data_IF_363510794249
#
_entry.id   IF_363510794249
#
_cell.length_a   1.000
_cell.length_b   1.000
_cell.length_c   1.000
_cell.angle_alpha   90.00
_cell.angle_beta   90.00
_cell.angle_gamma   90.00
#
_symmetry.space_group_name_H-M   'P 1'
#
loop_
_entity.id
_entity.type
_entity.pdbx_description
1 polymer ?
2 non-polymer ?
3 non-polymer ?
4 non-polymer ?
5 water ?
#
# COMPACT_ATOMS: atom_id res chain seq x y z
N UNK A 15 26.34 -4.59 10.85
CA UNK A 15 27.23 -3.43 11.00
C UNK A 15 27.21 -2.56 9.75
N UNK A 16 27.26 -1.25 9.95
CA UNK A 16 27.19 -0.27 8.86
C UNK A 16 28.19 -0.55 7.71
N UNK A 17 27.67 -0.64 6.49
CA UNK A 17 28.44 -1.04 5.31
C UNK A 17 27.80 -0.55 4.00
N UNK A 18 28.63 -0.22 3.01
CA UNK A 18 28.14 0.37 1.75
C UNK A 18 27.59 -0.63 0.74
N UNK A 19 26.37 -0.35 0.27
CA UNK A 19 25.58 -1.24 -0.58
C UNK A 19 24.80 -0.49 -1.66
N UNK A 20 24.61 -1.15 -2.80
CA UNK A 20 23.73 -0.66 -3.85
C UNK A 20 22.29 -1.09 -3.52
N UNK A 21 21.36 -0.12 -3.55
CA UNK A 21 19.96 -0.39 -3.22
C UNK A 21 19.00 0.06 -4.33
N UNK A 22 18.00 -0.77 -4.58
CA UNK A 22 16.99 -0.52 -5.60
C UNK A 22 15.58 -0.80 -5.10
N UNK A 23 14.61 -0.11 -5.69
CA UNK A 23 13.20 -0.46 -5.51
C UNK A 23 12.87 -1.72 -6.30
N UNK A 24 11.63 -2.19 -6.13
CA UNK A 24 11.16 -3.40 -6.78
C UNK A 24 11.14 -3.29 -8.29
N UNK A 25 10.91 -2.07 -8.77
CA UNK A 25 10.90 -1.77 -10.20
C UNK A 25 12.28 -1.82 -10.84
N UNK A 26 13.31 -1.96 -10.00
CA UNK A 26 14.70 -2.14 -10.42
C UNK A 26 15.27 -0.99 -11.26
N UNK A 27 14.85 0.23 -10.94
CA UNK A 27 15.34 1.42 -11.63
C UNK A 27 15.96 2.40 -10.64
N UNK A 28 16.75 3.33 -11.18
CA UNK A 28 17.44 4.38 -10.40
C UNK A 28 18.20 3.84 -9.18
N UNK A 29 19.17 2.92 -9.40
CA UNK A 29 19.95 2.44 -8.26
C UNK A 29 20.83 3.54 -7.68
N UNK A 30 20.99 3.53 -6.35
CA UNK A 30 21.95 4.40 -5.66
C UNK A 30 22.69 3.61 -4.60
N UNK A 31 23.79 4.17 -4.11
CA UNK A 31 24.64 3.49 -3.13
C UNK A 31 24.53 4.18 -1.77
N UNK A 32 24.39 3.37 -0.72
CA UNK A 32 24.24 3.90 0.64
C UNK A 32 24.90 3.02 1.68
N UNK A 33 25.03 3.53 2.90
CA UNK A 33 25.47 2.73 4.05
C UNK A 33 24.26 2.02 4.64
N UNK A 34 24.41 0.76 4.98
CA UNK A 34 23.28 -0.06 5.43
C UNK A 34 23.55 -0.67 6.80
N UNK A 35 22.60 -0.45 7.72
CA UNK A 35 22.64 -1.04 9.04
C UNK A 35 21.58 -2.12 9.13
N UNK A 36 21.97 -3.29 9.62
CA UNK A 36 21.02 -4.36 9.92
C UNK A 36 21.22 -4.83 11.36
N UNK A 37 20.20 -4.63 12.18
CA UNK A 37 20.26 -5.00 13.60
C UNK A 37 18.88 -5.41 14.11
N UNK A 38 18.87 -6.32 15.07
CA UNK A 38 17.65 -6.69 15.78
C UNK A 38 17.60 -6.03 17.16
N UNK A 39 18.52 -5.07 17.38
CA UNK A 39 18.59 -4.31 18.62
C UNK A 39 18.14 -2.86 18.39
N UNK A 40 16.98 -2.49 18.97
CA UNK A 40 16.41 -1.14 18.84
C UNK A 40 17.39 -0.06 19.28
N UNK A 41 18.30 -0.41 20.19
CA UNK A 41 19.24 0.55 20.76
C UNK A 41 20.32 0.97 19.76
N UNK A 42 20.69 0.05 18.87
CA UNK A 42 21.67 0.34 17.82
C UNK A 42 21.06 1.35 16.82
N UNK A 43 19.78 1.19 16.55
CA UNK A 43 19.07 2.12 15.67
C UNK A 43 18.97 3.52 16.30
N UNK A 44 18.75 3.59 17.61
CA UNK A 44 18.71 4.87 18.32
C UNK A 44 20.05 5.59 18.20
N UNK A 45 21.12 4.89 18.55
CA UNK A 45 22.49 5.42 18.47
C UNK A 45 22.88 5.86 17.06
N UNK A 46 22.45 5.11 16.05
CA UNK A 46 22.72 5.45 14.65
C UNK A 46 22.05 6.77 14.26
N UNK A 47 20.80 6.95 14.69
CA UNK A 47 20.06 8.18 14.41
C UNK A 47 20.64 9.38 15.17
N UNK A 48 20.93 9.21 16.46
CA UNK A 48 21.52 10.29 17.24
C UNK A 48 22.88 10.69 16.67
N UNK A 49 23.68 9.68 16.28
CA UNK A 49 24.96 9.91 15.60
C UNK A 49 24.80 10.64 14.27
N UNK A 50 23.77 10.28 13.51
CA UNK A 50 23.50 10.92 12.23
C UNK A 50 23.01 12.36 12.42
N UNK A 51 22.33 12.60 13.54
CA UNK A 51 21.84 13.93 13.90
C UNK A 51 22.98 14.86 14.30
N UNK A 52 23.94 14.34 15.06
CA UNK A 52 25.06 15.14 15.53
C UNK A 52 26.11 15.40 14.45
N UNK A 53 26.15 14.55 13.42
CA UNK A 53 27.13 14.69 12.35
C UNK A 53 26.55 15.26 11.06
N UNK A 54 25.27 14.96 10.79
CA UNK A 54 24.50 15.61 9.75
C UNK A 54 24.95 15.41 8.32
N UNK A 55 25.17 14.17 7.92
CA UNK A 55 25.52 13.84 6.54
C UNK A 55 24.32 13.95 5.62
N UNK A 56 24.13 12.93 4.78
CA UNK A 56 23.01 12.92 3.83
C UNK A 56 21.69 12.36 4.38
N UNK A 57 21.73 11.80 5.58
CA UNK A 57 20.51 11.41 6.29
C UNK A 57 20.25 9.93 6.47
N UNK A 58 19.15 9.63 7.15
CA UNK A 58 18.75 8.25 7.47
C UNK A 58 17.38 7.96 6.85
N UNK A 59 17.18 6.72 6.44
CA UNK A 59 15.87 6.25 6.00
C UNK A 59 15.68 4.77 6.35
N UNK A 60 14.48 4.42 6.78
CA UNK A 60 14.16 3.03 7.10
C UNK A 60 13.80 2.27 5.84
N UNK A 61 14.19 1.01 5.78
CA UNK A 61 13.86 0.14 4.67
C UNK A 61 13.17 -1.11 5.21
N UNK A 62 12.11 -1.53 4.54
CA UNK A 62 11.43 -2.77 4.88
C UNK A 62 11.93 -3.87 3.97
N UNK A 63 11.02 -4.57 3.31
CA UNK A 63 11.39 -5.64 2.40
C UNK A 63 11.74 -5.15 0.98
N UNK A 64 11.60 -3.85 0.74
CA UNK A 64 11.92 -3.27 -0.56
C UNK A 64 10.91 -3.60 -1.65
N UNK A 65 9.64 -3.71 -1.26
CA UNK A 65 8.57 -4.08 -2.18
C UNK A 65 7.92 -2.89 -2.89
N UNK A 66 8.22 -1.67 -2.44
CA UNK A 66 7.89 -0.46 -3.19
C UNK A 66 8.71 -0.43 -4.47
N UNK A 67 8.10 0.02 -5.56
CA UNK A 67 8.73 0.00 -6.88
C UNK A 67 9.72 1.14 -7.09
N UNK A 68 9.51 2.24 -6.39
CA UNK A 68 10.30 3.45 -6.59
C UNK A 68 11.47 3.63 -5.66
N UNK A 69 11.76 4.89 -5.32
CA UNK A 69 12.97 5.27 -4.59
C UNK A 69 12.72 5.77 -3.16
N UNK A 70 11.63 5.36 -2.54
CA UNK A 70 11.28 5.84 -1.20
C UNK A 70 12.07 5.21 -0.05
N UNK A 71 12.58 4.00 -0.26
CA UNK A 71 13.31 3.27 0.77
C UNK A 71 14.81 3.17 0.48
N UNK A 72 15.34 4.21 -0.15
CA UNK A 72 16.77 4.30 -0.41
C UNK A 72 17.25 5.75 -0.25
N UNK A 73 18.50 5.91 0.17
CA UNK A 73 19.08 7.22 0.42
C UNK A 73 20.54 7.25 -0.03
N UNK A 74 20.76 7.58 -1.31
CA UNK A 74 22.09 7.61 -1.90
C UNK A 74 23.06 8.52 -1.17
N UNK A 75 24.13 7.94 -0.62
CA UNK A 75 25.12 8.69 0.13
C UNK A 75 24.90 8.65 1.63
N UNK A 76 23.66 8.39 2.05
CA UNK A 76 23.29 8.40 3.46
C UNK A 76 23.27 7.02 4.10
N UNK A 77 22.48 6.89 5.16
CA UNK A 77 22.32 5.63 5.88
C UNK A 77 20.92 5.05 5.72
N UNK A 78 20.86 3.74 5.52
CA UNK A 78 19.62 3.00 5.37
C UNK A 78 19.57 1.93 6.45
N UNK A 79 18.52 1.94 7.25
CA UNK A 79 18.32 0.90 8.26
C UNK A 79 17.49 -0.22 7.68
N UNK A 80 18.09 -1.40 7.57
CA UNK A 80 17.37 -2.60 7.14
C UNK A 80 16.53 -3.11 8.31
N UNK A 81 15.23 -2.83 8.24
CA UNK A 81 14.29 -3.12 9.34
C UNK A 81 13.87 -4.58 9.51
N UNK A 82 13.88 -5.40 8.44
CA UNK A 82 13.47 -6.81 8.59
C UNK A 82 14.17 -7.61 9.68
N UNK A 83 15.36 -7.18 10.11
CA UNK A 83 16.08 -7.85 11.20
C UNK A 83 15.36 -7.67 12.54
N UNK A 84 14.60 -6.58 12.67
CA UNK A 84 13.86 -6.28 13.87
C UNK A 84 12.43 -6.83 13.74
N UNK A 85 12.28 -8.13 13.95
CA UNK A 85 11.05 -8.83 13.61
C UNK A 85 10.44 -9.69 14.71
N UNK A 86 10.57 -9.27 15.96
CA UNK A 86 9.97 -10.03 17.06
C UNK A 86 8.49 -9.68 17.21
N UNK A 87 7.66 -10.72 17.40
CA UNK A 87 6.24 -10.53 17.71
C UNK A 87 6.06 -10.64 19.23
N UNK A 88 5.58 -9.56 19.85
CA UNK A 88 5.57 -9.47 21.31
C UNK A 88 4.36 -10.09 21.97
N UNK A 89 3.16 -9.84 21.43
CA UNK A 89 1.94 -10.45 21.97
C UNK A 89 0.78 -10.53 20.97
N UNK A 90 0.01 -11.61 21.07
CA UNK A 90 -1.22 -11.78 20.33
C UNK A 90 -2.34 -12.05 21.34
N UNK A 91 -3.40 -11.25 21.28
CA UNK A 91 -4.49 -11.32 22.26
C UNK A 91 -5.85 -11.37 21.57
N UNK A 92 -6.41 -12.58 21.45
CA UNK A 92 -7.71 -12.81 20.81
C UNK A 92 -8.85 -11.95 21.39
N UNK A 93 -8.80 -11.71 22.69
CA UNK A 93 -9.83 -10.94 23.39
C UNK A 93 -9.92 -9.50 22.92
N UNK A 94 -8.79 -8.79 23.03
CA UNK A 94 -8.71 -7.40 22.61
C UNK A 94 -8.54 -7.28 21.09
N UNK A 95 -8.13 -8.38 20.45
CA UNK A 95 -7.81 -8.45 19.01
C UNK A 95 -6.51 -7.69 18.67
N UNK A 96 -5.74 -7.34 19.70
CA UNK A 96 -4.54 -6.53 19.54
C UNK A 96 -3.29 -7.37 19.36
N UNK A 97 -2.37 -6.86 18.55
CA UNK A 97 -1.09 -7.51 18.31
C UNK A 97 0.05 -6.48 18.42
N UNK A 98 1.01 -6.74 19.31
CA UNK A 98 2.18 -5.88 19.51
C UNK A 98 3.36 -6.46 18.73
N UNK A 99 3.86 -5.72 17.75
CA UNK A 99 4.91 -6.22 16.86
C UNK A 99 6.01 -5.22 16.55
N UNK A 100 7.22 -5.74 16.32
CA UNK A 100 8.32 -4.94 15.80
C UNK A 100 8.01 -4.53 14.37
N UNK A 101 8.42 -3.32 13.99
CA UNK A 101 8.15 -2.77 12.66
C UNK A 101 8.64 -3.69 11.53
N UNK A 102 9.69 -4.46 11.81
CA UNK A 102 10.25 -5.36 10.81
C UNK A 102 9.53 -6.67 10.63
N UNK A 103 8.44 -6.90 11.37
CA UNK A 103 7.67 -8.13 11.18
C UNK A 103 6.94 -8.12 9.84
N UNK A 104 7.12 -9.23 9.12
CA UNK A 104 6.50 -9.45 7.82
C UNK A 104 4.98 -9.65 7.98
N UNK A 105 4.22 -9.33 6.95
CA UNK A 105 2.78 -9.59 6.98
C UNK A 105 2.49 -11.08 6.85
N UNK A 106 3.35 -11.77 6.09
CA UNK A 106 3.32 -13.23 5.98
C UNK A 106 3.60 -13.87 7.34
N UNK A 107 4.60 -13.35 8.04
CA UNK A 107 4.97 -13.82 9.37
C UNK A 107 3.83 -13.61 10.37
N UNK A 108 3.25 -12.42 10.36
CA UNK A 108 2.15 -12.06 11.26
C UNK A 108 0.89 -12.88 10.98
N UNK A 109 0.60 -13.12 9.71
CA UNK A 109 -0.55 -13.93 9.30
C UNK A 109 -0.44 -15.33 9.90
N UNK A 110 0.69 -15.99 9.65
CA UNK A 110 0.94 -17.34 10.16
C UNK A 110 0.85 -17.43 11.69
N UNK A 111 1.25 -16.35 12.36
CA UNK A 111 1.25 -16.29 13.81
C UNK A 111 -0.13 -16.05 14.41
N UNK A 112 -0.94 -15.23 13.75
CA UNK A 112 -2.23 -14.79 14.32
C UNK A 112 -3.42 -15.65 13.91
N UNK A 113 -3.25 -16.44 12.86
CA UNK A 113 -4.33 -17.27 12.33
C UNK A 113 -4.89 -18.29 13.33
N UNK A 114 -4.01 -19.05 14.03
CA UNK A 114 -4.53 -20.02 15.01
C UNK A 114 -5.30 -19.37 16.16
N UNK A 115 -5.07 -18.08 16.38
CA UNK A 115 -5.77 -17.33 17.42
C UNK A 115 -7.10 -16.83 16.93
N UNK A 116 -7.36 -17.01 15.63
CA UNK A 116 -8.61 -16.54 15.02
C UNK A 116 -8.57 -15.06 14.65
N UNK A 117 -7.37 -14.56 14.38
CA UNK A 117 -7.18 -13.17 14.01
C UNK A 117 -6.65 -13.06 12.58
N UNK A 118 -7.14 -12.06 11.86
CA UNK A 118 -6.84 -11.88 10.45
C UNK A 118 -6.17 -10.55 10.24
N UNK A 119 -5.19 -10.50 9.34
CA UNK A 119 -4.52 -9.25 8.98
C UNK A 119 -5.53 -8.30 8.32
N UNK A 120 -5.77 -7.14 8.94
CA UNK A 120 -6.89 -6.25 8.56
C UNK A 120 -6.79 -5.65 7.15
N UNK A 121 -5.58 -5.49 6.63
CA UNK A 121 -5.38 -5.03 5.25
C UNK A 121 -4.26 -5.83 4.62
N UNK A 122 -4.59 -6.58 3.57
CA UNK A 122 -3.62 -7.41 2.87
C UNK A 122 -3.41 -6.94 1.44
N UNK A 123 -2.17 -6.57 1.09
CA UNK A 123 -1.86 -6.14 -0.27
C UNK A 123 -1.66 -7.34 -1.20
N UNK A 124 -1.19 -7.09 -2.42
CA UNK A 124 -0.96 -8.14 -3.41
C UNK A 124 0.11 -9.15 -3.02
N UNK A 125 1.02 -8.75 -2.15
CA UNK A 125 2.06 -9.63 -1.62
C UNK A 125 2.07 -9.59 -0.10
N UNK A 126 2.40 -10.70 0.53
CA UNK A 126 2.48 -10.76 1.99
C UNK A 126 3.90 -10.45 2.48
N UNK A 127 4.78 -10.08 1.55
CA UNK A 127 6.15 -9.75 1.86
C UNK A 127 6.37 -8.26 2.06
N UNK A 128 5.64 -7.68 3.01
CA UNK A 128 5.86 -6.30 3.41
C UNK A 128 5.95 -6.23 4.93
N UNK A 129 6.75 -5.31 5.43
CA UNK A 129 6.88 -5.10 6.86
C UNK A 129 5.71 -4.27 7.39
N UNK A 130 5.44 -4.41 8.69
CA UNK A 130 4.47 -3.55 9.36
C UNK A 130 4.87 -2.08 9.17
N UNK A 131 6.16 -1.80 9.29
CA UNK A 131 6.70 -0.46 9.08
C UNK A 131 6.47 0.08 7.68
N UNK A 132 6.54 -0.81 6.70
CA UNK A 132 6.31 -0.43 5.30
C UNK A 132 4.84 -0.37 4.97
N UNK A 133 4.04 -1.18 5.67
CA UNK A 133 2.58 -1.12 5.56
C UNK A 133 2.08 0.23 6.05
N UNK A 134 2.66 0.72 7.14
CA UNK A 134 2.31 2.04 7.69
C UNK A 134 2.90 3.17 6.85
N UNK A 135 4.16 3.01 6.44
CA UNK A 135 4.89 4.03 5.68
C UNK A 135 4.23 4.41 4.37
N UNK A 136 3.55 3.45 3.74
CA UNK A 136 2.86 3.68 2.49
C UNK A 136 1.36 3.65 2.65
N UNK A 137 0.90 3.44 3.89
CA UNK A 137 -0.52 3.32 4.23
C UNK A 137 -1.20 2.36 3.24
N UNK A 138 -0.68 1.14 3.15
CA UNK A 138 -1.10 0.20 2.13
C UNK A 138 -2.60 -0.07 2.14
N UNK A 139 -3.13 -0.38 0.95
CA UNK A 139 -4.54 -0.71 0.76
C UNK A 139 -4.65 -2.11 0.21
N UNK A 140 -5.87 -2.63 0.22
CA UNK A 140 -6.14 -3.97 -0.31
C UNK A 140 -7.51 -4.08 -0.95
N UNK A 141 -7.90 -5.31 -1.28
CA UNK A 141 -9.19 -5.58 -1.92
C UNK A 141 -10.36 -5.21 -1.01
N UNK A 142 -10.09 -5.08 0.29
CA UNK A 142 -11.13 -4.72 1.25
C UNK A 142 -11.17 -3.24 1.61
N UNK A 143 -10.57 -2.39 0.79
CA UNK A 143 -10.48 -0.96 1.10
C UNK A 143 -11.81 -0.28 1.29
N UNK A 144 -12.79 -0.64 0.48
CA UNK A 144 -14.10 0.00 0.54
C UNK A 144 -14.85 -0.28 1.82
N UNK A 145 -14.44 -1.31 2.55
CA UNK A 145 -15.10 -1.68 3.81
C UNK A 145 -14.20 -1.51 5.04
N UNK A 146 -12.89 -1.55 4.84
CA UNK A 146 -11.93 -1.55 5.94
C UNK A 146 -10.98 -0.35 5.94
N UNK A 147 -10.97 0.41 4.85
CA UNK A 147 -10.00 1.50 4.70
C UNK A 147 -8.61 0.94 4.46
N UNK A 148 -7.59 1.75 4.75
CA UNK A 148 -6.21 1.34 4.53
C UNK A 148 -5.54 0.93 5.84
N UNK A 149 -4.29 0.47 5.76
CA UNK A 149 -3.58 -0.09 6.91
C UNK A 149 -3.54 0.84 8.12
N UNK A 150 -3.39 2.13 7.85
CA UNK A 150 -3.35 3.15 8.91
C UNK A 150 -4.58 3.21 9.79
N UNK A 151 -5.73 2.81 9.25
CA UNK A 151 -6.99 2.79 10.01
C UNK A 151 -6.99 1.76 11.13
N UNK A 152 -6.01 0.86 11.13
CA UNK A 152 -6.00 -0.30 12.02
C UNK A 152 -4.82 -0.34 12.93
N UNK A 153 -4.09 0.77 13.00
CA UNK A 153 -2.96 0.91 13.90
C UNK A 153 -3.45 1.59 15.18
N UNK A 154 -3.49 0.84 16.28
CA UNK A 154 -3.91 1.39 17.58
C UNK A 154 -2.85 2.33 18.16
N UNK A 155 -1.58 1.96 18.01
CA UNK A 155 -0.46 2.81 18.43
C UNK A 155 0.83 2.43 17.69
N UNK A 156 1.79 3.34 17.71
CA UNK A 156 3.13 3.05 17.19
C UNK A 156 4.23 3.83 17.92
N UNK A 157 5.43 3.26 17.96
CA UNK A 157 6.57 3.88 18.58
C UNK A 157 7.49 4.44 17.50
N UNK A 158 7.65 5.76 17.49
CA UNK A 158 8.41 6.44 16.43
C UNK A 158 9.67 7.13 16.94
N UNK A 159 10.83 6.62 16.48
CA UNK A 159 12.12 7.24 16.71
C UNK A 159 12.25 8.51 15.87
N UNK A 160 12.31 9.66 16.53
CA UNK A 160 12.44 10.94 15.83
C UNK A 160 13.89 11.41 15.80
N UNK A 161 14.15 12.48 15.05
CA UNK A 161 15.50 13.05 14.87
C UNK A 161 16.28 13.41 16.15
N UNK A 162 15.56 13.68 17.24
CA UNK A 162 16.18 14.06 18.51
C UNK A 162 16.58 12.85 19.37
N UNK A 163 16.34 11.65 18.85
CA UNK A 163 16.67 10.42 19.58
C UNK A 163 15.54 9.91 20.44
N UNK A 164 14.49 10.70 20.57
CA UNK A 164 13.31 10.33 21.35
C UNK A 164 12.46 9.27 20.64
N UNK A 165 11.88 8.36 21.42
CA UNK A 165 10.90 7.41 20.89
C UNK A 165 9.52 7.86 21.34
N UNK A 166 8.71 8.33 20.38
CA UNK A 166 7.38 8.85 20.71
C UNK A 166 6.25 7.85 20.61
N UNK A 167 5.41 7.80 21.63
CA UNK A 167 4.18 7.00 21.63
C UNK A 167 3.13 7.76 20.87
N UNK A 168 2.61 7.17 19.79
CA UNK A 168 1.65 7.86 18.92
C UNK A 168 0.36 7.08 18.81
N UNK A 169 -0.75 7.82 18.86
CA UNK A 169 -2.10 7.23 18.77
C UNK A 169 -2.97 8.04 17.80
N UNK A 170 -3.95 7.39 17.14
CA UNK A 170 -4.82 8.06 16.15
C UNK A 170 -5.63 9.23 16.74
N UNK A 171 -6.15 9.05 17.96
CA UNK A 171 -7.02 10.05 18.56
C UNK A 171 -6.37 10.86 19.69
N UNK A 172 -5.24 10.36 20.21
CA UNK A 172 -4.59 10.96 21.38
C UNK A 172 -3.89 12.29 21.16
N UNK A 173 -3.00 12.66 22.10
CA UNK A 173 -2.25 13.93 22.06
C UNK A 173 -1.47 14.19 20.77
N UNK A 174 -0.75 13.18 20.29
CA UNK A 174 0.15 13.32 19.14
C UNK A 174 -0.51 12.91 17.80
N UNK A 175 -1.84 12.98 17.75
CA UNK A 175 -2.60 12.55 16.57
C UNK A 175 -2.03 13.08 15.25
N UNK A 176 -1.54 14.32 15.26
CA UNK A 176 -0.95 14.94 14.08
C UNK A 176 0.31 14.23 13.57
N UNK A 177 1.22 13.87 14.48
CA UNK A 177 2.42 13.13 14.11
C UNK A 177 2.05 11.73 13.64
N UNK A 178 1.08 11.13 14.33
CA UNK A 178 0.56 9.82 13.96
C UNK A 178 0.13 9.79 12.49
N UNK A 179 -0.67 10.78 12.09
CA UNK A 179 -1.25 10.79 10.76
C UNK A 179 -0.35 11.33 9.69
N UNK A 180 0.75 11.96 10.11
CA UNK A 180 1.79 12.36 9.17
C UNK A 180 2.78 11.21 8.95
N UNK A 181 2.83 10.29 9.92
CA UNK A 181 3.64 9.08 9.81
C UNK A 181 2.95 8.05 8.92
N UNK A 182 1.64 7.85 9.11
CA UNK A 182 0.85 7.02 8.22
C UNK A 182 0.91 7.64 6.82
N UNK A 183 1.47 6.90 5.86
CA UNK A 183 1.67 7.38 4.50
C UNK A 183 2.87 8.32 4.36
N UNK A 184 3.64 8.46 5.45
CA UNK A 184 4.74 9.39 5.51
C UNK A 184 6.02 8.95 4.83
N UNK A 185 6.05 7.72 4.32
CA UNK A 185 7.21 7.18 3.61
C UNK A 185 8.54 7.28 4.37
N UNK A 186 8.49 7.03 5.68
CA UNK A 186 9.68 7.03 6.53
C UNK A 186 10.29 8.40 6.82
N UNK A 187 9.56 9.46 6.49
CA UNK A 187 10.12 10.80 6.54
C UNK A 187 9.87 11.54 7.85
N UNK A 188 9.22 10.89 8.81
CA UNK A 188 9.04 11.46 10.14
C UNK A 188 9.94 10.73 11.15
N UNK A 189 10.58 9.66 10.67
CA UNK A 189 11.49 8.88 11.50
C UNK A 189 11.29 7.39 11.31
N UNK A 190 11.87 6.62 12.22
CA UNK A 190 11.80 5.16 12.12
C UNK A 190 10.79 4.60 13.12
N UNK A 191 9.75 3.96 12.60
CA UNK A 191 8.80 3.23 13.44
C UNK A 191 9.52 1.99 13.95
N UNK A 192 9.52 1.80 15.27
CA UNK A 192 10.22 0.65 15.86
C UNK A 192 9.26 -0.48 16.22
N UNK A 193 8.01 -0.13 16.49
CA UNK A 193 7.05 -1.02 17.11
C UNK A 193 5.64 -0.50 16.89
N UNK A 194 4.68 -1.39 16.79
CA UNK A 194 3.28 -1.01 16.61
C UNK A 194 2.30 -1.98 17.26
N UNK A 195 1.13 -1.45 17.63
CA UNK A 195 0.00 -2.26 18.05
C UNK A 195 -1.05 -2.22 16.94
N UNK A 196 -1.31 -3.37 16.34
CA UNK A 196 -2.28 -3.48 15.26
C UNK A 196 -3.54 -4.15 15.79
N UNK A 197 -4.70 -3.57 15.48
CA UNK A 197 -5.97 -4.21 15.79
C UNK A 197 -6.38 -5.11 14.62
N UNK A 198 -6.29 -6.42 14.84
CA UNK A 198 -6.59 -7.42 13.83
C UNK A 198 -8.10 -7.61 13.65
N UNK A 199 -8.47 -8.20 12.52
CA UNK A 199 -9.86 -8.54 12.23
C UNK A 199 -10.19 -9.95 12.75
N UNK A 200 -11.25 -10.05 13.57
CA UNK A 200 -11.68 -11.37 14.05
C UNK A 200 -12.23 -12.24 12.91
N UNK A 201 -11.82 -13.50 12.88
CA UNK A 201 -12.33 -14.45 11.89
C UNK A 201 -12.60 -15.83 12.47
N UNK A 202 -13.58 -16.53 11.90
CA UNK A 202 -13.88 -17.91 12.27
C UNK A 202 -13.10 -18.90 11.41
N UNK A 203 -12.81 -18.50 10.16
CA UNK A 203 -12.13 -19.37 9.18
C UNK A 203 -11.05 -18.62 8.40
N UNK A 204 -10.30 -19.36 7.60
CA UNK A 204 -9.33 -18.77 6.68
C UNK A 204 -9.82 -18.89 5.25
N UNK A 205 -11.15 -18.93 5.09
CA UNK A 205 -11.77 -19.10 3.77
C UNK A 205 -12.71 -17.95 3.42
N UNK A 206 -12.97 -17.82 2.12
CA UNK A 206 -13.89 -16.84 1.60
C UNK A 206 -15.10 -17.49 0.96
N UNK A 207 -16.27 -16.89 1.17
CA UNK A 207 -17.44 -17.15 0.31
C UNK A 207 -17.42 -16.06 -0.77
N UNK A 208 -17.31 -16.46 -2.02
CA UNK A 208 -17.05 -15.53 -3.12
C UNK A 208 -18.01 -15.61 -4.31
N UNK A 209 -18.26 -14.46 -4.93
CA UNK A 209 -19.01 -14.36 -6.18
C UNK A 209 -18.07 -13.95 -7.30
N UNK A 210 -18.31 -14.48 -8.49
CA UNK A 210 -17.57 -14.09 -9.68
C UNK A 210 -18.52 -13.57 -10.73
N UNK A 211 -18.13 -12.48 -11.39
CA UNK A 211 -18.91 -11.92 -12.49
C UNK A 211 -18.02 -11.47 -13.64
N UNK A 212 -18.59 -11.45 -14.84
CA UNK A 212 -17.90 -10.99 -16.03
C UNK A 212 -18.74 -9.91 -16.73
N UNK A 213 -18.11 -8.79 -17.08
CA UNK A 213 -18.78 -7.74 -17.85
C UNK A 213 -18.22 -7.67 -19.26
N UNK A 214 -18.91 -6.95 -20.14
CA UNK A 214 -18.55 -6.88 -21.56
C UNK A 214 -17.93 -5.57 -22.04
N UNK A 215 -17.93 -4.55 -21.20
CA UNK A 215 -17.39 -3.23 -21.57
C UNK A 215 -16.97 -2.40 -20.37
N UNK A 216 -16.29 -1.29 -20.64
CA UNK A 216 -15.93 -0.31 -19.62
C UNK A 216 -17.17 0.26 -18.92
N UNK A 217 -18.20 0.58 -19.71
CA UNK A 217 -19.45 1.09 -19.19
C UNK A 217 -20.11 0.10 -18.25
N UNK A 218 -20.15 -1.16 -18.66
CA UNK A 218 -20.70 -2.22 -17.81
C UNK A 218 -19.94 -2.37 -16.50
N UNK A 219 -18.60 -2.32 -16.58
CA UNK A 219 -17.73 -2.39 -15.40
C UNK A 219 -18.07 -1.26 -14.42
N UNK A 220 -18.17 -0.03 -14.94
CA UNK A 220 -18.58 1.12 -14.14
C UNK A 220 -19.95 0.90 -13.49
N UNK A 221 -20.94 0.55 -14.30
CA UNK A 221 -22.32 0.35 -13.82
C UNK A 221 -22.43 -0.76 -12.76
N UNK A 222 -21.69 -1.84 -12.98
CA UNK A 222 -21.66 -2.97 -12.06
C UNK A 222 -21.27 -2.55 -10.64
N UNK A 223 -20.30 -1.62 -10.56
CA UNK A 223 -19.80 -1.12 -9.28
C UNK A 223 -20.61 0.03 -8.72
N UNK A 224 -21.56 0.53 -9.50
CA UNK A 224 -22.28 1.76 -9.14
C UNK A 224 -23.67 1.60 -8.52
N UNK A 225 -24.12 0.36 -8.32
CA UNK A 225 -25.49 0.09 -7.86
C UNK A 225 -25.63 -0.28 -6.37
N UNK A 226 -24.69 0.19 -5.54
CA UNK A 226 -24.72 -0.07 -4.10
C UNK A 226 -24.36 -1.49 -3.72
N UNK A 227 -24.15 -2.30 -4.75
CA UNK A 227 -23.84 -3.72 -4.62
C UNK A 227 -22.59 -4.01 -3.80
N UNK A 228 -21.61 -3.10 -3.85
CA UNK A 228 -20.31 -3.27 -3.18
C UNK A 228 -20.40 -3.42 -1.65
N UNK A 229 -21.49 -2.92 -1.07
CA UNK A 229 -21.72 -3.03 0.36
C UNK A 229 -22.03 -4.47 0.82
N UNK A 230 -22.38 -5.33 -0.13
CA UNK A 230 -22.69 -6.73 0.17
C UNK A 230 -21.44 -7.60 0.39
N UNK A 231 -20.27 -7.01 0.17
CA UNK A 231 -19.00 -7.74 0.24
C UNK A 231 -17.93 -6.93 0.97
N UNK A 232 -17.08 -7.61 1.74
CA UNK A 232 -15.97 -6.92 2.39
C UNK A 232 -14.79 -6.72 1.43
N UNK A 233 -14.56 -7.69 0.54
CA UNK A 233 -13.44 -7.65 -0.42
C UNK A 233 -13.94 -7.62 -1.87
N UNK A 234 -13.37 -6.74 -2.69
CA UNK A 234 -13.74 -6.63 -4.11
C UNK A 234 -12.63 -6.03 -4.99
N UNK A 235 -12.24 -6.77 -6.01
CA UNK A 235 -11.32 -6.29 -7.03
C UNK A 235 -11.67 -6.93 -8.37
N UNK A 236 -11.05 -6.44 -9.44
CA UNK A 236 -11.31 -6.94 -10.78
C UNK A 236 -10.10 -6.78 -11.71
N UNK A 237 -9.94 -7.74 -12.62
CA UNK A 237 -9.04 -7.59 -13.74
C UNK A 237 -9.85 -7.00 -14.87
N UNK A 238 -9.23 -6.16 -15.69
CA UNK A 238 -9.92 -5.63 -16.87
C UNK A 238 -9.08 -5.67 -18.14
N UNK A 239 -9.74 -5.48 -19.27
CA UNK A 239 -9.08 -5.49 -20.59
C UNK A 239 -8.67 -4.07 -20.95
N UNK A 240 -7.37 -3.89 -21.17
CA UNK A 240 -6.81 -2.60 -21.53
C UNK A 240 -6.20 -2.61 -22.94
N UNK A 241 -6.46 -3.67 -23.69
CA UNK A 241 -5.87 -3.84 -25.03
C UNK A 241 -6.89 -3.75 -26.17
N UNK A 242 -8.02 -4.45 -26.04
CA UNK A 242 -9.08 -4.43 -27.05
C UNK A 242 -9.64 -3.04 -27.30
N UNK A 243 -10.11 -2.80 -28.53
CA UNK A 243 -10.75 -1.55 -28.90
C UNK A 243 -12.19 -1.57 -28.40
N UNK A 244 -12.78 -0.39 -28.13
CA UNK A 244 -14.19 -0.33 -27.76
C UNK A 244 -15.05 -0.99 -28.85
N UNK A 245 -16.16 -1.65 -28.47
CA UNK A 245 -16.79 -1.67 -27.13
C UNK A 245 -16.24 -2.73 -26.16
N UNK A 246 -15.19 -3.44 -26.54
CA UNK A 246 -14.66 -4.50 -25.66
C UNK A 246 -13.69 -3.98 -24.59
N UNK A 247 -13.11 -2.80 -24.80
CA UNK A 247 -12.24 -2.17 -23.81
C UNK A 247 -12.94 -2.00 -22.47
N UNK A 248 -12.25 -2.38 -21.40
CA UNK A 248 -12.78 -2.24 -20.05
C UNK A 248 -13.58 -3.42 -19.52
N UNK A 249 -13.91 -4.38 -20.39
CA UNK A 249 -14.56 -5.60 -19.94
C UNK A 249 -13.75 -6.25 -18.82
N UNK A 250 -14.43 -6.71 -17.78
CA UNK A 250 -13.77 -7.07 -16.53
C UNK A 250 -14.15 -8.43 -15.98
N UNK A 251 -13.21 -9.04 -15.26
CA UNK A 251 -13.46 -10.25 -14.49
C UNK A 251 -13.46 -9.87 -13.01
N UNK A 252 -14.66 -9.77 -12.45
CA UNK A 252 -14.87 -9.21 -11.10
C UNK A 252 -14.94 -10.30 -10.05
N UNK A 253 -14.16 -10.13 -8.99
CA UNK A 253 -14.08 -11.09 -7.90
C UNK A 253 -14.45 -10.40 -6.59
N UNK A 254 -15.54 -10.84 -5.97
CA UNK A 254 -16.06 -10.22 -4.75
C UNK A 254 -16.41 -11.28 -3.71
N UNK A 255 -16.24 -10.92 -2.44
CA UNK A 255 -16.54 -11.87 -1.36
C UNK A 255 -16.24 -11.38 0.03
N UNK A 256 -16.44 -12.27 1.00
CA UNK A 256 -16.20 -11.99 2.41
C UNK A 256 -15.62 -13.22 3.10
N UNK A 257 -14.97 -13.00 4.24
CA UNK A 257 -14.52 -14.08 5.10
C UNK A 257 -15.69 -14.98 5.52
N UNK A 258 -15.51 -16.28 5.33
CA UNK A 258 -16.54 -17.28 5.64
C UNK A 258 -16.78 -17.44 7.14
N UNK A 259 -18.02 -17.74 7.52
CA UNK A 259 -18.33 -18.20 8.87
C UNK A 259 -18.12 -19.71 8.91
N UNK A 260 -18.05 -20.29 10.10
CA UNK A 260 -17.83 -21.72 10.26
C UNK A 260 -18.96 -22.57 9.65
N UNK A 261 -20.21 -22.16 9.90
CA UNK A 261 -21.37 -22.88 9.37
C UNK A 261 -21.56 -22.76 7.85
N UNK A 262 -20.67 -22.00 7.20
CA UNK A 262 -20.70 -21.81 5.75
C UNK A 262 -19.69 -22.70 5.03
N UNK A 263 -18.79 -23.30 5.80
CA UNK A 263 -17.82 -24.25 5.25
C UNK A 263 -18.41 -25.64 5.12
N UNK A 264 -18.01 -26.39 4.07
CA UNK A 264 -18.34 -27.81 4.04
C UNK A 264 -17.66 -28.54 5.21
N UNK A 265 -18.25 -29.63 5.66
CA UNK A 265 -17.80 -30.34 6.86
C UNK A 265 -16.34 -30.83 6.78
N UNK A 266 -15.91 -31.21 5.58
CA UNK A 266 -14.53 -31.67 5.35
C UNK A 266 -13.48 -30.61 5.69
N UNK A 267 -13.86 -29.33 5.57
CA UNK A 267 -12.96 -28.21 5.87
C UNK A 267 -13.19 -27.64 7.26
N UNK A 268 -14.28 -28.05 7.91
CA UNK A 268 -14.58 -27.61 9.28
C UNK A 268 -13.68 -28.28 10.32
N UNK A 269 -13.04 -29.37 9.92
CA UNK A 269 -12.05 -30.08 10.74
C UNK A 269 -10.93 -29.11 11.10
N UNK A 270 -10.42 -28.42 10.09
CA UNK A 270 -9.31 -27.49 10.20
C UNK A 270 -9.69 -26.16 9.53
N UNK A 271 -10.52 -25.34 10.20
CA UNK A 271 -11.08 -24.11 9.59
C UNK A 271 -10.07 -22.99 9.36
N UNK A 272 -9.06 -22.90 10.23
CA UNK A 272 -8.03 -21.85 10.14
C UNK A 272 -6.74 -22.37 9.49
N UNK A 273 -6.88 -23.42 8.66
CA UNK A 273 -5.77 -23.99 7.92
C UNK A 273 -5.13 -22.95 7.00
N UNK A 274 -3.80 -23.01 6.88
CA UNK A 274 -3.02 -22.08 6.07
C UNK A 274 -3.70 -21.75 4.73
N UNK A 303 -16.72 -31.62 -17.80
CA UNK A 303 -17.72 -31.24 -18.79
C UNK A 303 -18.35 -29.89 -18.50
N UNK A 304 -18.14 -29.41 -17.27
CA UNK A 304 -18.56 -28.07 -16.85
C UNK A 304 -17.91 -26.98 -17.69
N UNK A 305 -18.62 -25.88 -17.89
CA UNK A 305 -18.02 -24.69 -18.48
C UNK A 305 -17.32 -23.85 -17.41
N UNK A 306 -16.02 -23.68 -17.59
CA UNK A 306 -15.23 -22.81 -16.72
C UNK A 306 -15.30 -21.37 -17.25
N UNK A 307 -16.11 -20.54 -16.59
CA UNK A 307 -16.17 -19.12 -16.88
C UNK A 307 -16.15 -18.30 -15.60
N UNK A 308 -16.16 -16.98 -15.73
CA UNK A 308 -16.01 -16.09 -14.58
C UNK A 308 -17.28 -15.79 -13.80
N UNK A 309 -18.34 -16.54 -14.05
CA UNK A 309 -19.59 -16.37 -13.31
C UNK A 309 -19.87 -17.52 -12.36
N UNK A 310 -19.86 -17.22 -11.07
CA UNK A 310 -20.17 -18.19 -10.01
C UNK A 310 -20.69 -17.50 -8.75
N UNK A 311 -21.40 -18.26 -7.92
CA UNK A 311 -22.04 -17.72 -6.71
C UNK A 311 -21.70 -18.53 -5.48
N UNK A 312 -21.51 -17.83 -4.36
CA UNK A 312 -21.27 -18.45 -3.05
C UNK A 312 -20.23 -19.58 -3.07
N UNK A 313 -19.11 -19.35 -3.73
CA UNK A 313 -18.05 -20.34 -3.85
C UNK A 313 -17.11 -20.24 -2.66
N UNK A 314 -16.80 -21.38 -2.05
CA UNK A 314 -15.83 -21.43 -0.97
C UNK A 314 -14.41 -21.46 -1.56
N UNK A 315 -13.59 -20.49 -1.17
CA UNK A 315 -12.23 -20.35 -1.67
C UNK A 315 -11.20 -20.05 -0.58
N UNK A 316 -10.02 -20.64 -0.71
CA UNK A 316 -8.87 -20.33 0.16
C UNK A 316 -8.23 -19.00 -0.25
N UNK A 317 -7.15 -18.61 0.43
CA UNK A 317 -6.49 -17.34 0.16
C UNK A 317 -5.87 -17.25 -1.24
N UNK A 318 -5.21 -18.32 -1.67
CA UNK A 318 -4.57 -18.34 -2.99
C UNK A 318 -5.60 -18.25 -4.12
N UNK A 319 -6.69 -19.02 -3.98
CA UNK A 319 -7.76 -19.07 -4.99
C UNK A 319 -8.56 -17.77 -5.10
N UNK A 320 -8.61 -17.00 -4.01
CA UNK A 320 -9.37 -15.77 -3.97
C UNK A 320 -8.56 -14.55 -4.44
N UNK A 321 -7.24 -14.63 -4.26
CA UNK A 321 -6.35 -13.51 -4.58
C UNK A 321 -5.65 -13.59 -5.94
N UNK A 322 -5.01 -14.72 -6.25
CA UNK A 322 -4.17 -14.83 -7.45
C UNK A 322 -4.90 -14.82 -8.79
N UNK A 323 -6.11 -15.43 -8.87
CA UNK A 323 -6.84 -15.32 -10.14
C UNK A 323 -7.63 -14.02 -10.24
N UNK A 338 12.40 -3.39 -17.98
CA UNK A 338 11.39 -4.37 -17.62
C UNK A 338 9.97 -3.82 -17.76
N UNK A 339 9.27 -3.74 -16.63
CA UNK A 339 7.88 -3.29 -16.60
C UNK A 339 7.70 -2.08 -15.70
N UNK A 340 7.04 -1.05 -16.23
CA UNK A 340 6.70 0.15 -15.47
C UNK A 340 5.35 -0.05 -14.78
N UNK A 341 5.40 -0.07 -13.45
CA UNK A 341 4.20 -0.19 -12.62
C UNK A 341 3.55 1.18 -12.49
N UNK A 342 2.26 1.27 -12.83
CA UNK A 342 1.54 2.54 -12.78
C UNK A 342 0.19 2.42 -12.10
N UNK A 343 0.00 3.20 -11.04
CA UNK A 343 -1.25 3.19 -10.28
C UNK A 343 -1.78 4.59 -10.01
N UNK A 344 -3.06 4.79 -10.31
CA UNK A 344 -3.73 6.07 -10.12
C UNK A 344 -5.17 5.90 -9.63
N UNK A 345 -5.69 6.93 -8.98
CA UNK A 345 -7.10 6.99 -8.61
C UNK A 345 -7.69 8.34 -9.01
N UNK A 346 -8.86 8.32 -9.62
CA UNK A 346 -9.64 9.54 -9.86
C UNK A 346 -10.91 9.49 -9.02
N UNK A 347 -11.45 10.67 -8.61
CA UNK A 347 -12.64 10.73 -7.77
C UNK A 347 -13.86 10.05 -8.40
N UNK A 348 -14.70 9.47 -7.55
CA UNK A 348 -15.89 8.73 -7.98
C UNK A 348 -16.72 9.45 -9.04
N UNK A 349 -17.02 10.73 -8.80
CA UNK A 349 -17.89 11.52 -9.68
C UNK A 349 -17.28 11.84 -11.05
N UNK A 350 -15.96 11.68 -11.17
CA UNK A 350 -15.25 11.93 -12.41
C UNK A 350 -15.26 10.71 -13.35
N UNK A 351 -16.45 10.17 -13.58
CA UNK A 351 -16.64 8.94 -14.36
C UNK A 351 -16.17 9.04 -15.81
N UNK A 352 -16.60 10.08 -16.52
CA UNK A 352 -16.26 10.26 -17.93
C UNK A 352 -14.75 10.48 -18.14
N UNK A 353 -14.16 11.23 -17.21
CA UNK A 353 -12.73 11.50 -17.21
C UNK A 353 -11.90 10.23 -16.99
N UNK A 354 -12.32 9.41 -16.02
CA UNK A 354 -11.70 8.10 -15.80
C UNK A 354 -11.75 7.26 -17.07
N UNK A 355 -12.93 7.15 -17.67
CA UNK A 355 -13.10 6.43 -18.93
C UNK A 355 -12.12 6.90 -20.00
N UNK A 356 -11.88 8.22 -20.05
CA UNK A 356 -11.01 8.81 -21.08
C UNK A 356 -9.55 8.40 -20.92
N UNK A 357 -9.11 8.20 -19.68
CA UNK A 357 -7.76 7.71 -19.39
C UNK A 357 -7.62 6.28 -19.90
N UNK A 358 -8.63 5.45 -19.63
CA UNK A 358 -8.61 4.05 -20.07
C UNK A 358 -8.64 3.96 -21.58
N UNK A 359 -9.43 4.82 -22.22
CA UNK A 359 -9.49 4.87 -23.68
C UNK A 359 -8.15 5.29 -24.28
N UNK A 360 -7.58 6.38 -23.75
CA UNK A 360 -6.30 6.90 -24.23
C UNK A 360 -5.15 5.90 -24.06
N UNK A 361 -5.14 5.18 -22.93
CA UNK A 361 -4.18 4.10 -22.72
C UNK A 361 -4.26 3.09 -23.87
N UNK A 362 -5.47 2.68 -24.22
CA UNK A 362 -5.69 1.71 -25.28
C UNK A 362 -5.25 2.25 -26.64
N UNK A 363 -5.57 3.52 -26.90
CA UNK A 363 -5.16 4.18 -28.15
C UNK A 363 -3.65 4.38 -28.27
N UNK A 364 -2.96 4.48 -27.13
CA UNK A 364 -1.53 4.80 -27.11
C UNK A 364 -0.63 3.71 -27.68
N UNK A 365 -1.11 2.47 -27.66
CA UNK A 365 -0.33 1.34 -28.14
C UNK A 365 0.53 0.69 -27.07
N UNK A 366 0.56 1.30 -25.89
CA UNK A 366 1.22 0.71 -24.75
C UNK A 366 0.30 -0.30 -24.13
N UNK A 367 0.67 -1.57 -24.27
CA UNK A 367 -0.27 -2.65 -23.97
C UNK A 367 0.01 -3.35 -22.64
N UNK A 368 -0.95 -3.21 -21.72
CA UNK A 368 -0.86 -3.83 -20.40
C UNK A 368 -1.77 -5.05 -20.30
N UNK A 369 -1.20 -6.17 -19.88
CA UNK A 369 -1.94 -7.43 -19.72
C UNK A 369 -2.38 -7.63 -18.28
N UNK A 370 -1.60 -7.08 -17.35
CA UNK A 370 -1.89 -7.20 -15.93
C UNK A 370 -2.45 -5.89 -15.39
N UNK A 371 -3.77 -5.80 -15.32
CA UNK A 371 -4.44 -4.62 -14.78
C UNK A 371 -5.53 -4.90 -13.76
N UNK A 372 -5.45 -4.18 -12.63
CA UNK A 372 -6.37 -4.34 -11.53
C UNK A 372 -7.30 -3.13 -11.46
N UNK A 373 -8.58 -3.39 -11.25
CA UNK A 373 -9.60 -2.36 -11.13
C UNK A 373 -10.24 -2.47 -9.77
N UNK A 374 -10.36 -1.35 -9.07
CA UNK A 374 -11.07 -1.32 -7.80
C UNK A 374 -11.72 0.03 -7.52
N UNK A 375 -12.90 -0.02 -6.90
CA UNK A 375 -13.56 1.16 -6.37
C UNK A 375 -13.14 1.34 -4.92
N UNK A 376 -12.35 2.39 -4.66
CA UNK A 376 -11.96 2.75 -3.30
C UNK A 376 -13.15 3.34 -2.53
N UNK A 377 -13.17 3.12 -1.21
CA UNK A 377 -14.13 3.78 -0.32
C UNK A 377 -13.55 5.06 0.27
N UNK A 378 -14.13 5.56 1.38
CA UNK A 378 -13.61 6.79 2.01
C UNK A 378 -12.14 6.69 2.40
N UNK A 379 -11.44 7.83 2.32
CA UNK A 379 -10.05 7.93 2.77
C UNK A 379 -9.97 8.15 4.27
N UNK A 380 -8.76 8.42 4.76
CA UNK A 380 -8.54 8.63 6.20
C UNK A 380 -7.87 9.97 6.49
N UNK A 381 -7.46 10.17 7.74
CA UNK A 381 -6.94 11.48 8.17
C UNK A 381 -5.50 11.80 7.73
N UNK A 382 -4.81 10.84 7.14
CA UNK A 382 -3.42 11.04 6.73
C UNK A 382 -3.30 11.94 5.50
N UNK A 383 -2.56 13.07 5.63
CA UNK A 383 -2.38 14.02 4.52
C UNK A 383 -1.75 13.42 3.25
N UNK A 384 -0.83 12.47 3.41
CA UNK A 384 -0.17 11.86 2.25
C UNK A 384 -0.70 10.47 1.89
N UNK A 385 -1.85 10.10 2.46
CA UNK A 385 -2.47 8.83 2.15
C UNK A 385 -3.05 8.81 0.72
N UNK A 386 -2.60 7.83 -0.06
CA UNK A 386 -2.99 7.69 -1.46
C UNK A 386 -4.50 7.52 -1.73
N UNK A 387 -5.17 6.56 -1.07
CA UNK A 387 -6.56 6.31 -1.44
C UNK A 387 -7.53 7.46 -1.14
N UNK A 388 -8.38 7.75 -2.12
CA UNK A 388 -9.55 8.60 -1.94
C UNK A 388 -10.70 7.82 -2.56
N UNK A 389 -11.96 8.13 -2.18
CA UNK A 389 -13.05 7.40 -2.85
C UNK A 389 -13.00 7.61 -4.36
N UNK A 390 -13.15 6.53 -5.12
CA UNK A 390 -13.05 6.62 -6.56
C UNK A 390 -12.40 5.44 -7.25
N UNK A 391 -12.03 5.64 -8.51
CA UNK A 391 -11.65 4.56 -9.40
C UNK A 391 -10.17 4.34 -9.41
N UNK A 392 -9.74 3.26 -8.78
CA UNK A 392 -8.33 2.90 -8.72
C UNK A 392 -7.96 1.90 -9.81
N UNK A 393 -6.85 2.17 -10.49
CA UNK A 393 -6.35 1.29 -11.55
C UNK A 393 -4.85 1.03 -11.42
N UNK A 394 -4.46 -0.24 -11.46
CA UNK A 394 -3.06 -0.65 -11.57
C UNK A 394 -2.85 -1.15 -13.00
N UNK A 395 -1.82 -0.64 -13.67
CA UNK A 395 -1.44 -1.13 -15.00
C UNK A 395 0.05 -1.41 -15.10
N UNK A 396 0.41 -2.41 -15.90
CA UNK A 396 1.81 -2.77 -16.13
C UNK A 396 2.22 -2.52 -17.58
N UNK A 397 3.03 -1.50 -17.79
CA UNK A 397 3.52 -1.18 -19.12
C UNK A 397 4.89 -1.79 -19.40
N UNK A 398 5.00 -2.58 -20.49
CA UNK A 398 6.33 -3.00 -20.92
C UNK A 398 7.10 -1.76 -21.36
N UNK A 399 8.37 -1.66 -20.95
CA UNK A 399 9.19 -0.50 -21.28
C UNK A 399 9.53 -0.46 -22.78
N UNK A 400 9.05 0.59 -23.43
CA UNK A 400 9.18 0.79 -24.86
C UNK A 400 9.43 2.27 -25.14
N UNK A 401 9.82 2.60 -26.37
CA UNK A 401 10.01 3.98 -26.78
C UNK A 401 8.71 4.76 -26.64
N UNK A 402 8.79 5.95 -26.05
CA UNK A 402 7.64 6.83 -25.91
C UNK A 402 6.80 6.62 -24.65
N UNK A 403 7.18 5.65 -23.84
CA UNK A 403 6.44 5.32 -22.61
C UNK A 403 6.51 6.43 -21.56
N UNK A 404 7.72 6.95 -21.36
CA UNK A 404 7.95 7.97 -20.34
C UNK A 404 7.28 9.27 -20.65
N UNK A 405 7.20 9.62 -21.93
CA UNK A 405 6.49 10.83 -22.35
C UNK A 405 5.00 10.61 -22.12
N UNK A 406 4.55 9.39 -22.36
CA UNK A 406 3.15 9.03 -22.18
C UNK A 406 2.70 9.05 -20.72
N UNK A 407 3.51 8.48 -19.83
CA UNK A 407 3.16 8.50 -18.39
C UNK A 407 3.15 9.92 -17.82
N UNK A 408 4.07 10.76 -18.30
CA UNK A 408 4.07 12.19 -17.99
C UNK A 408 2.72 12.81 -18.39
N UNK A 409 2.24 12.47 -19.59
CA UNK A 409 0.92 12.89 -20.04
C UNK A 409 -0.18 12.35 -19.13
N UNK A 410 -0.12 11.07 -18.77
CA UNK A 410 -1.10 10.45 -17.88
C UNK A 410 -1.13 11.10 -16.50
N UNK A 411 0.05 11.38 -15.95
CA UNK A 411 0.18 12.08 -14.67
C UNK A 411 -0.63 13.37 -14.64
N UNK A 412 -0.55 14.16 -15.71
CA UNK A 412 -1.21 15.46 -15.76
C UNK A 412 -2.72 15.39 -15.96
N UNK A 413 -3.19 14.35 -16.66
CA UNK A 413 -4.62 14.11 -16.79
C UNK A 413 -5.20 13.66 -15.45
N UNK A 414 -4.49 12.75 -14.77
CA UNK A 414 -4.85 12.32 -13.42
C UNK A 414 -4.92 13.54 -12.48
N UNK A 415 -3.93 14.42 -12.60
CA UNK A 415 -3.90 15.67 -11.84
C UNK A 415 -5.13 16.53 -12.09
N UNK A 416 -5.40 16.83 -13.36
CA UNK A 416 -6.54 17.66 -13.75
C UNK A 416 -7.88 17.12 -13.24
N UNK A 417 -8.05 15.81 -13.30
CA UNK A 417 -9.31 15.17 -12.91
C UNK A 417 -9.52 15.06 -11.40
N UNK A 418 -8.52 15.49 -10.62
CA UNK A 418 -8.60 15.44 -9.15
C UNK A 418 -7.96 14.20 -8.54
N UNK A 419 -7.24 13.44 -9.35
CA UNK A 419 -6.63 12.20 -8.89
C UNK A 419 -5.21 12.33 -8.36
N UNK A 420 -4.66 11.20 -7.91
CA UNK A 420 -3.28 11.16 -7.44
C UNK A 420 -2.54 9.88 -7.85
N UNK A 421 -1.22 9.91 -7.66
CA UNK A 421 -0.39 8.71 -7.84
C UNK A 421 0.02 8.15 -6.49
N UNK A 422 0.36 6.86 -6.48
CA UNK A 422 0.78 6.14 -5.29
C UNK A 422 2.30 6.24 -5.14
N UNK A 423 2.76 6.63 -3.95
CA UNK A 423 4.21 6.70 -3.67
C UNK A 423 4.89 5.35 -3.81
N UNK A 424 4.19 4.28 -3.44
CA UNK A 424 4.74 2.92 -3.49
C UNK A 424 4.99 2.44 -4.92
N UNK A 425 4.40 3.14 -5.90
CA UNK A 425 4.46 2.74 -7.30
C UNK A 425 5.16 3.74 -8.23
N UNK A 426 5.77 4.79 -7.68
CA UNK A 426 6.35 5.86 -8.51
C UNK A 426 7.87 6.00 -8.39
N UNK A 427 8.51 6.31 -9.52
CA UNK A 427 9.92 6.69 -9.55
C UNK A 427 10.20 7.77 -10.60
N UNK A 428 9.15 8.27 -11.25
CA UNK A 428 9.29 9.12 -12.43
C UNK A 428 8.68 10.52 -12.29
N UNK A 429 7.59 10.66 -11.55
CA UNK A 429 6.81 11.91 -11.54
C UNK A 429 7.56 13.12 -10.96
N UNK A 430 7.12 14.32 -11.33
CA UNK A 430 7.76 15.56 -10.90
C UNK A 430 7.19 16.08 -9.57
N UNK A 431 7.97 16.91 -8.88
CA UNK A 431 7.59 17.46 -7.58
C UNK A 431 6.39 18.39 -7.63
N UNK A 432 6.33 19.24 -8.66
CA UNK A 432 5.22 20.16 -8.86
C UNK A 432 3.90 19.42 -9.09
N UNK A 433 3.97 18.32 -9.83
CA UNK A 433 2.81 17.45 -10.06
C UNK A 433 2.35 16.80 -8.76
N UNK A 434 3.29 16.15 -8.06
CA UNK A 434 2.99 15.41 -6.82
C UNK A 434 2.43 16.31 -5.72
N UNK A 435 3.02 17.48 -5.55
CA UNK A 435 2.53 18.46 -4.58
C UNK A 435 1.11 18.84 -4.87
N UNK A 436 0.81 19.12 -6.13
CA UNK A 436 -0.53 19.49 -6.58
C UNK A 436 -1.57 18.37 -6.39
N UNK A 437 -1.12 17.13 -6.45
CA UNK A 437 -2.00 15.95 -6.29
C UNK A 437 -2.40 15.69 -4.85
N UNK A 438 -1.66 16.28 -3.92
CA UNK A 438 -1.95 16.14 -2.50
C UNK A 438 -2.16 17.52 -1.86
N UNK A 439 -3.41 18.00 -1.82
CA UNK A 439 -3.74 19.34 -1.31
C UNK A 439 -3.18 19.68 0.07
N UNK A 440 -3.01 18.67 0.93
CA UNK A 440 -2.54 18.88 2.30
C UNK A 440 -1.02 18.76 2.47
N UNK A 441 -0.28 18.77 1.35
CA UNK A 441 1.17 18.52 1.41
C UNK A 441 1.96 19.51 2.27
N UNK A 442 1.62 20.80 2.19
CA UNK A 442 2.30 21.84 2.95
C UNK A 442 2.05 21.69 4.46
N UNK A 443 0.81 21.34 4.81
CA UNK A 443 0.47 20.98 6.17
C UNK A 443 1.35 19.82 6.66
N UNK A 444 1.56 18.83 5.78
CA UNK A 444 2.39 17.67 6.10
C UNK A 444 3.83 18.05 6.29
N UNK A 445 4.35 18.90 5.40
CA UNK A 445 5.75 19.35 5.46
C UNK A 445 6.03 20.13 6.74
N UNK A 446 5.07 20.95 7.16
CA UNK A 446 5.20 21.72 8.39
C UNK A 446 5.30 20.80 9.60
N UNK A 447 4.51 19.72 9.61
CA UNK A 447 4.55 18.72 10.69
C UNK A 447 5.88 17.96 10.65
N UNK A 448 6.31 17.59 9.45
CA UNK A 448 7.55 16.85 9.26
C UNK A 448 8.76 17.64 9.75
N UNK A 449 8.81 18.92 9.41
CA UNK A 449 9.91 19.81 9.84
C UNK A 449 9.94 20.05 11.35
N UNK A 450 8.76 20.05 11.98
CA UNK A 450 8.68 20.27 13.42
C UNK A 450 9.37 19.16 14.21
N UNK A 451 9.33 17.94 13.67
CA UNK A 451 9.97 16.79 14.31
C UNK A 451 11.36 16.48 13.72
N UNK A 452 11.68 17.09 12.59
CA UNK A 452 12.95 16.89 11.93
C UNK A 452 13.40 18.16 11.16
N UNK A 453 13.84 19.20 11.89
CA UNK A 453 14.19 20.47 11.25
C UNK A 453 15.48 20.43 10.42
N UNK A 454 16.51 19.74 10.92
CA UNK A 454 17.81 19.68 10.24
C UNK A 454 17.84 18.63 9.12
N UNK A 455 16.70 17.98 8.88
CA UNK A 455 16.58 16.99 7.81
C UNK A 455 17.46 15.76 8.01
N UNK A 456 17.42 15.19 9.20
CA UNK A 456 18.11 13.94 9.51
C UNK A 456 17.53 12.76 8.73
N UNK A 457 16.21 12.81 8.47
CA UNK A 457 15.55 11.77 7.69
C UNK A 457 15.31 12.23 6.25
N UNK A 458 15.83 11.46 5.31
CA UNK A 458 15.81 11.83 3.90
C UNK A 458 15.91 10.59 3.02
N UNK A 459 15.43 10.72 1.78
CA UNK A 459 15.44 9.64 0.82
C UNK A 459 15.49 10.22 -0.60
N UNK A 460 15.79 9.37 -1.58
CA UNK A 460 15.86 9.79 -2.97
C UNK A 460 14.53 10.36 -3.45
N UNK A 461 13.43 9.75 -3.01
CA UNK A 461 12.09 10.26 -3.29
C UNK A 461 11.86 11.64 -2.64
N UNK A 462 12.33 11.80 -1.41
CA UNK A 462 12.15 13.06 -0.69
C UNK A 462 12.86 14.22 -1.38
N UNK A 463 14.03 13.96 -1.96
CA UNK A 463 14.77 14.97 -2.73
C UNK A 463 14.13 15.22 -4.08
N UNK A 464 13.64 14.15 -4.71
CA UNK A 464 13.04 14.22 -6.04
C UNK A 464 11.68 14.93 -5.97
N UNK A 465 10.84 14.53 -5.03
CA UNK A 465 9.52 15.12 -4.88
C UNK A 465 9.49 16.27 -3.86
N UNK A 466 10.68 16.70 -3.43
CA UNK A 466 10.84 17.86 -2.52
C UNK A 466 9.89 17.78 -1.32
N UNK A 467 10.07 16.73 -0.52
CA UNK A 467 9.22 16.51 0.65
C UNK A 467 9.91 16.93 1.95
N UNK A 468 11.06 17.59 1.81
CA UNK A 468 11.82 18.05 2.98
C UNK A 468 11.53 19.52 3.27
X LIG B 1 -2.54 -2.76 -7.95
X LIG B 1 -1.06 -2.95 -7.91
X LIG B 1 -3.35 -3.54 -7.16
X LIG B 1 -3.02 -4.90 -6.97
X LIG B 1 -1.57 -5.61 -7.76
X LIG B 1 -4.47 -2.98 -6.55
X LIG B 1 -5.29 -3.77 -5.74
X LIG B 1 -6.42 -3.22 -5.13
X LIG B 1 -7.51 -3.75 -5.67
X LIG B 1 -6.44 -1.90 -5.29
X LIG B 1 -6.40 -3.50 -3.80
X LIG B 1 -4.97 -5.11 -5.55
X LIG B 1 -3.86 -5.69 -6.15
X LIG B 1 -3.64 -7.05 -5.88
X LIG B 1 -4.42 -7.68 -5.16
X LIG B 1 -2.57 -7.79 -6.40
X LIG B 1 -1.57 -7.31 -7.25
X LIG B 1 -0.61 -8.17 -7.66
X LIG B 1 0.49 -7.69 -8.56
X LIG B 1 0.90 -8.72 -9.61
X LIG B 1 -0.63 -9.59 -7.20
X LIG B 1 -0.26 -10.57 -8.33
X LIG B 1 1.05 -10.13 -9.01
X LIG B 1 2.15 -10.16 -8.06
X LIG B 1 1.39 -11.08 -10.08
X LIG B 1 2.62 -11.74 -9.69
X LIG B 1 3.27 -10.77 -8.72
X LIG B 1 4.12 -11.54 -7.70
X LIG C 1 9.70 -0.68 1.68
X LIG C 1 9.27 -0.80 0.25
X LIG C 1 11.07 -1.16 2.10
X LIG C 1 9.56 0.86 2.15
X LIG C 1 8.35 1.56 1.91
X LIG C 1 8.33 2.90 2.64
X LIG C 1 8.03 2.68 4.02
X LIG C 1 9.67 3.62 2.59
X LIG C 1 9.46 5.01 2.35
X LIG C 1 10.25 3.45 3.97
X LIG C 1 10.98 4.61 4.35
X LIG C 1 9.03 3.25 4.84
X LIG C 1 9.32 2.32 5.97
X LIG C 1 9.52 0.99 5.88
X LIG C 1 9.76 0.46 7.10
X LIG C 1 9.70 1.47 7.99
X LIG C 1 9.85 1.62 9.46
X LIG C 1 10.11 0.56 10.26
X LIG C 1 9.71 2.86 9.98
X LIG C 1 9.45 3.94 9.22
X LIG C 1 9.30 3.89 7.89
X LIG C 1 9.41 2.70 7.23
X LIG C 1 0.48 -1.89 -2.09
X LIG C 1 -0.83 -1.71 -1.80
X LIG C 1 -1.16 -0.71 -1.13
X LIG C 1 -1.78 -2.58 -2.22
X LIG C 1 -1.48 -3.67 -2.94
X LIG C 1 -2.39 -4.46 -3.31
X LIG C 1 -0.07 -3.94 -3.29
X LIG C 1 0.31 -5.01 -4.01
X LIG C 1 1.62 -5.24 -4.31
X LIG C 1 1.97 -6.36 -5.06
X LIG C 1 3.30 -6.61 -5.38
X LIG C 1 3.67 -7.83 -6.18
X LIG C 1 4.36 -5.65 -4.92
X LIG C 1 5.81 -5.89 -5.26
X LIG C 1 4.01 -4.52 -4.17
X LIG C 1 2.67 -4.28 -3.85
X LIG C 1 2.29 -3.14 -3.09
X LIG C 1 0.93 -2.95 -2.80
X LIG C 1 3.28 -2.16 -2.61
X LIG C 1 3.71 -2.46 -1.18
X LIG C 1 2.63 -2.99 -0.39
X LIG C 1 4.24 -1.19 -0.52
X LIG C 1 5.24 -0.62 -1.37
X LIG C 1 4.85 -1.40 0.86
X LIG C 1 5.18 -0.11 1.36
X LIG C 1 6.10 -2.27 0.82
X LIG C 1 6.53 -2.64 2.14
X LIG C 1 8.09 -2.86 2.48
X LIG C 1 8.78 -3.52 1.32
X LIG C 1 8.16 -3.51 3.84
X LIG C 1 8.59 -1.35 2.64
X LIG D 1 -13.52 5.09 -32.64
X LIG D 1 -14.65 5.33 -33.48
X LIG D 1 -12.20 5.40 -33.37
X LIG D 1 -12.25 4.85 -34.70
X LIG D 1 -11.96 6.90 -33.45
X LIG D 1 -10.72 7.23 -32.83
#
# INVERSE_FOLDING_TARGET
>A
MGAVPSLTMSTTEFPTTTKRLMGWGRTAPTVASVLSTSDPEVIVRAVTRAAEEGGRGVIARGLGRSYGDNAQNGGGLVIDMPALNRIHSIDSGTRLVDVDAGVSLDQLMKAALPHGLWVPVLPGTRQVTVGGAIGCDIHGKNHHSAGSFGNHVRSMELLTANGEVRHLTPAGPDSDLFWATVGGNGLTGIILRATIEMTPTETAYFIADGDVTGSLDETIAFHSDGSEANYTYSSAWFDAISKPPKLGRAAISRGSLAKLDQLPSKLQKDPLKFDAPQLLTLPDIFPNGLANKFTFMPIGELWYRKSGTYRNKVQNLTQFYHPLDMFGEWNRAYGSAGFLQYQFVVPTEAVEEFKSIIVDIQRSGHYSFLNVFKLFGPGNQAPLSFPIPGWNVCVDFPIKAGLHEFVTELDRRVLEFGGRLYTAKDSRTTAETFHAMYPRIDEWIRIRRSVDPDGVFASDMARRLQLL
>B hetero
1 0SK NBE OAE CAX CBB SAV CAJ CAW CBG FAG FAH FAF CAK CBA CAZ OAD NAR CAY NBF CAM CAO CAL CAN CBH OAT OAS CAP CBD CAA
>C hetero
1 FAD PA O1A O2A O5B C5B C4B O4B C3B O3B C2B O2B C1B N9A C8A N7A C5A C6A N6A N1A C2A N3A C4A N1 C2 O2 N3 C4 O4 C4X N5 C5X C6 C7 C7M C8 C8M C9 C9A N10 C10 C1' C2' O2' C3' O3' C4' O4' C5' O5' P O1P O2P O3P
>D hetero
1 GOL C1 O1 C2 O2 C3 O3
#
